data_IF_064325425335
#
_entry.id   IF_064325425335
#
_cell.length_a   1.000
_cell.length_b   1.000
_cell.length_c   1.000
_cell.angle_alpha   90.00
_cell.angle_beta   90.00
_cell.angle_gamma   90.00
#
_symmetry.space_group_name_H-M   'P 1'
#
loop_
_entity.id
_entity.type
_entity.pdbx_description
1 polymer ?
#
# COMPACT_ATOMS: atom_id res chain seq x y z
N UNK A 1 11.85 -5.21 -5.51
CA UNK A 1 10.60 -5.82 -5.62
C UNK A 1 10.49 -6.93 -5.86
N UNK A 2 10.27 -6.78 -7.87
CA UNK A 2 10.29 -7.89 -8.52
C UNK A 2 11.73 -8.90 -8.66
N UNK A 3 12.78 -8.98 -8.22
CA UNK A 3 13.73 -9.67 -8.18
C UNK A 3 13.14 -10.47 -6.48
N UNK A 4 13.35 -9.45 -5.93
CA UNK A 4 13.24 -10.35 -4.20
C UNK A 4 11.89 -11.09 -4.37
N UNK A 5 10.88 -11.03 -5.06
CA UNK A 5 9.77 -11.73 -5.37
C UNK A 5 10.45 -13.55 -5.59
N UNK A 6 11.20 -13.03 -6.69
CA UNK A 6 11.70 -14.17 -8.00
C UNK A 6 12.94 -14.88 -7.20
N UNK A 7 13.60 -13.80 -6.35
CA UNK A 7 14.42 -14.90 -5.74
C UNK A 7 13.94 -15.78 -4.54
N UNK A 8 12.90 -15.45 -3.79
CA UNK A 8 12.59 -16.04 -2.40
C UNK A 8 11.61 -16.55 -2.73
N UNK A 9 10.53 -16.86 -3.86
CA UNK A 9 9.58 -17.35 -4.71
C UNK A 9 8.36 -16.98 -3.54
N UNK A 10 8.27 -15.47 -3.01
CA UNK A 10 6.98 -15.38 -2.04
C UNK A 10 6.35 -14.62 -2.81
N UNK A 11 5.14 -14.22 -2.82
CA UNK A 11 4.17 -13.01 -3.14
C UNK A 11 4.41 -11.69 -2.73
N UNK A 12 4.42 -11.08 -2.98
CA UNK A 12 3.62 -9.89 -2.48
C UNK A 12 2.72 -9.00 -2.96
N UNK A 13 2.18 -8.93 -1.65
CA UNK A 13 0.86 -8.18 -1.43
C UNK A 13 0.97 -6.51 -0.98
N UNK A 14 0.10 -5.37 -1.77
CA UNK A 14 0.02 -4.16 -0.92
C UNK A 14 -1.27 -4.65 -0.54
N UNK A 15 -1.44 -4.06 0.72
CA UNK A 15 -2.76 -3.50 1.57
C UNK A 15 -2.55 -2.26 2.35
N UNK A 16 -3.71 -1.44 2.14
CA UNK A 16 -4.06 -0.16 2.13
C UNK A 16 -5.48 -0.31 3.10
N UNK A 17 -5.57 0.34 4.43
CA UNK A 17 -6.24 0.35 5.61
C UNK A 17 -6.87 1.60 5.42
N UNK A 18 -7.95 1.67 5.68
CA UNK A 18 -8.79 2.85 6.20
C UNK A 18 -9.42 2.55 7.40
N UNK A 19 -9.82 3.41 8.40
CA UNK A 19 -11.00 3.77 9.62
C UNK A 19 -11.97 2.49 9.30
N UNK A 20 -12.84 2.01 8.27
CA UNK A 20 -13.88 0.91 7.88
C UNK A 20 -13.79 -0.14 7.04
N UNK A 21 -12.52 -0.24 6.54
CA UNK A 21 -12.49 -0.65 5.21
C UNK A 21 -10.69 -0.77 5.21
N UNK A 22 -10.65 -2.34 3.48
CA UNK A 22 -9.45 -2.63 3.62
C UNK A 22 -9.54 -2.70 2.26
N UNK A 23 -8.58 -2.55 1.31
CA UNK A 23 -8.30 -2.79 0.33
C UNK A 23 -6.98 -3.65 -0.36
N UNK A 24 -7.10 -5.04 -1.50
CA UNK A 24 -5.56 -5.29 -1.65
C UNK A 24 -5.38 -5.46 -3.13
N UNK A 25 -4.17 -5.28 -3.29
CA UNK A 25 -3.56 -5.32 -4.81
C UNK A 25 -1.93 -6.45 -4.84
N UNK A 26 -2.08 -7.15 -5.55
CA UNK A 26 -0.96 -8.66 -5.63
C UNK A 26 0.25 -7.29 -6.50
N UNK A 27 1.68 -7.99 -5.77
CA UNK A 27 2.75 -7.00 -6.78
C UNK A 27 2.32 -6.92 -8.43
N UNK A 28 1.92 -8.57 -8.69
CA UNK A 28 2.24 -8.76 -10.17
C UNK A 28 0.91 -7.54 -10.73
N UNK A 29 -0.25 -8.10 -10.43
CA UNK A 29 -1.19 -6.62 -10.85
C UNK A 29 -1.04 -5.34 -10.92
N UNK A 30 -0.45 -4.49 -9.62
CA UNK A 30 0.53 -3.64 -10.22
C UNK A 30 1.53 -3.30 -11.24
N UNK A 31 2.37 -4.21 -11.44
CA UNK A 31 3.24 -4.61 -12.49
C UNK A 31 2.38 -4.22 -14.26
N UNK A 32 1.43 -5.60 -13.47
CA UNK A 32 0.52 -5.25 -15.05
C UNK A 32 -0.49 -4.08 -15.42
N UNK A 33 -0.86 -3.67 -14.53
CA UNK A 33 -1.55 -1.85 -15.11
C UNK A 33 -0.45 -0.69 -15.18
N UNK A 34 0.65 -1.10 -14.87
CA UNK A 34 2.14 -0.04 -15.73
C UNK A 34 2.25 -0.35 -16.63
N UNK A 35 2.53 -1.69 -17.05
CA UNK A 35 2.89 -2.21 -17.97
C UNK A 35 1.84 -2.01 -19.07
N UNK A 36 0.51 -1.82 -18.81
CA UNK A 36 -0.86 -1.77 -19.48
C UNK A 36 -1.48 -0.20 -19.59
N UNK A 37 -0.34 0.48 -18.96
CA UNK A 37 -0.82 2.43 -19.29
C UNK A 37 -1.85 2.66 -18.47
N UNK A 38 -2.47 1.27 -17.30
CA UNK A 38 -3.79 1.78 -16.46
C UNK A 38 -3.42 2.63 -15.33
N UNK A 39 -1.76 2.92 -15.12
CA UNK A 39 -1.88 4.20 -14.11
C UNK A 39 -0.08 4.71 -14.54
N UNK A 40 -0.54 5.84 -14.48
CA UNK A 40 0.56 6.72 -15.10
C UNK A 40 1.55 7.19 -14.06
N UNK A 41 2.98 7.24 -14.28
CA UNK A 41 4.08 7.06 -13.83
C UNK A 41 4.14 9.50 -13.58
N UNK A 42 4.20 9.52 -12.10
CA UNK A 42 4.18 11.04 -11.76
C UNK A 42 5.69 10.58 -11.07
N UNK A 43 6.74 11.44 -12.26
CA UNK A 43 7.89 11.57 -12.13
C UNK A 43 8.25 12.79 -11.26
N UNK A 44 9.17 12.35 -9.78
CA UNK A 44 9.27 13.45 -9.29
C UNK A 44 11.07 13.37 -9.06
N UNK A 45 11.73 15.01 -9.04
CA UNK A 45 12.84 15.12 -9.46
C UNK A 45 13.50 15.65 -8.12
N UNK A 46 14.16 15.30 -7.77
CA UNK A 46 14.95 15.58 -6.36
C UNK A 46 16.49 16.19 -6.71
N UNK A 47 16.87 17.54 -6.19
CA UNK A 47 17.74 18.09 -6.16
C UNK A 47 18.94 17.80 -5.04
N UNK A 48 19.63 17.36 -4.95
CA UNK A 48 20.12 17.58 -3.58
C UNK A 48 21.99 18.69 -3.72
N UNK A 49 21.43 19.38 -2.69
CA UNK A 49 22.69 20.89 -2.63
C UNK A 49 23.98 20.48 -3.40
N UNK A 50 24.33 19.18 -3.48
CA UNK A 50 25.73 19.40 -4.11
C UNK A 50 25.28 19.05 -5.48
N UNK A 51 23.91 19.52 -6.84
CA UNK A 51 23.73 19.21 -7.76
C UNK A 51 23.53 18.19 -8.07
N UNK A 52 23.80 16.85 -7.93
CA UNK A 52 22.93 15.50 -8.20
C UNK A 52 21.40 15.83 -8.27
N UNK A 53 21.03 15.09 -9.50
CA UNK A 53 19.85 15.24 -9.23
C UNK A 53 18.81 13.55 -9.19
N UNK A 54 18.40 13.32 -9.04
CA UNK A 54 17.65 12.01 -8.93
C UNK A 54 16.54 11.95 -9.31
N UNK A 55 15.80 10.72 -10.12
CA UNK A 55 14.27 11.15 -10.46
C UNK A 55 13.51 9.77 -9.90
N UNK A 56 12.77 10.05 -9.14
CA UNK A 56 11.48 8.56 -8.64
C UNK A 56 10.41 8.70 -10.00
N UNK A 57 10.10 7.65 -9.95
CA UNK A 57 8.65 7.53 -10.36
C UNK A 57 8.30 6.81 -9.44
N UNK A 58 6.64 7.49 -9.33
CA UNK A 58 5.37 7.33 -8.59
C UNK A 58 4.67 6.95 -9.71
N UNK A 59 4.13 5.91 -9.07
CA UNK A 59 2.73 5.14 -9.56
C UNK A 59 1.30 5.00 -8.89
N UNK A 60 0.52 5.70 -8.68
CA UNK A 60 -0.83 5.64 -7.84
C UNK A 60 -1.99 4.75 -8.47
N UNK A 61 -1.99 3.49 -7.66
CA UNK A 61 -3.26 2.77 -8.18
C UNK A 61 -4.28 2.83 -7.94
N UNK A 62 -5.60 3.25 -8.38
CA UNK A 62 -6.84 3.52 -8.10
C UNK A 62 -7.45 2.62 -7.26
N UNK A 63 -8.27 2.63 -6.34
CA UNK A 63 -8.79 0.97 -5.53
C UNK A 63 -9.61 0.59 -6.47
N UNK A 64 -10.25 0.91 -7.34
CA UNK A 64 -11.13 -0.38 -8.34
C UNK A 64 -9.93 -0.75 -9.13
N UNK A 65 -9.12 -0.88 -9.17
CA UNK A 65 -7.83 -1.82 -9.92
C UNK A 65 -7.59 -2.96 -8.63
N UNK A 66 -7.79 -2.43 -7.55
CA UNK A 66 -7.69 -3.59 -6.72
C UNK A 66 -8.74 -4.18 -5.49
N UNK A 67 -8.96 -5.28 -4.91
CA UNK A 67 -10.05 -6.06 -4.30
C UNK A 67 -10.22 -5.48 -2.95
N UNK A 68 -11.47 -5.37 -2.52
CA UNK A 68 -11.79 -5.44 -1.29
C UNK A 68 -11.09 -6.73 -0.74
N UNK A 69 -10.47 -6.19 0.77
CA UNK A 69 -10.07 -6.38 1.05
C UNK A 69 -10.48 -7.25 2.69
N UNK A 70 -11.12 -6.70 3.33
CA UNK A 70 -12.14 -6.46 4.53
C UNK A 70 -12.75 -5.46 5.07
N UNK A 71 -13.70 -5.23 5.86
CA UNK A 71 -14.22 -4.28 6.63
C UNK A 71 -14.14 -4.40 8.33
N UNK A 72 -13.90 -3.20 8.58
CA UNK A 72 -14.37 -2.88 10.42
C UNK A 72 -15.56 -3.46 10.78
N UNK A 73 -15.12 -4.68 11.75
CA UNK A 73 -16.08 -5.41 12.85
C UNK A 73 -16.29 -4.54 14.22
N UNK A 74 -15.16 -4.34 14.52
CA UNK A 74 -14.91 -2.99 15.86
C UNK A 74 -14.19 -1.48 15.21
N UNK A 75 -14.84 -0.88 15.99
CA UNK A 75 -14.15 0.68 15.34
C UNK A 75 -13.12 1.17 16.14
N UNK A 76 -11.84 0.99 15.74
CA UNK A 76 -10.73 1.75 16.77
C UNK A 76 -10.87 3.14 17.05
N UNK A 77 -10.36 3.28 18.07
CA UNK A 77 -10.02 4.19 19.20
C UNK A 77 -9.35 5.54 18.28
N UNK A 78 -9.30 6.73 18.04
CA UNK A 78 -8.63 7.36 17.60
C UNK A 78 -7.72 8.55 18.41
N UNK A 79 -6.74 7.80 18.62
CA UNK A 79 -5.91 8.64 19.31
C UNK A 79 -5.16 9.82 18.98
N UNK A 80 -4.91 10.91 19.19
CA UNK A 80 -3.97 12.21 18.93
C UNK A 80 -2.50 11.96 19.07
N UNK A 81 -2.02 12.05 18.22
CA UNK A 81 -0.04 12.10 18.08
C UNK A 81 0.75 13.22 17.35
N UNK A 82 1.89 13.28 17.97
CA UNK A 82 2.38 14.45 17.16
C UNK A 82 4.15 14.24 16.82
N UNK A 83 4.71 14.53 15.86
CA UNK A 83 5.99 14.31 15.47
C UNK A 83 6.47 16.19 15.79
N UNK A 84 7.36 15.99 16.79
CA UNK A 84 8.00 17.43 17.11
C UNK A 84 9.24 17.12 16.24
N UNK A 85 10.09 18.07 15.30
CA UNK A 85 11.24 18.28 14.76
C UNK A 85 11.98 18.80 16.04
N UNK A 86 13.44 18.79 14.50
CA UNK A 86 14.57 19.46 16.15
C UNK A 86 14.41 21.12 16.16
N UNK A 87 13.57 21.09 15.50
CA UNK A 87 13.48 23.04 15.74
C UNK A 87 11.89 23.59 16.72
N UNK A 88 11.31 22.29 16.51
CA UNK A 88 10.42 22.59 18.00
C UNK A 88 9.22 22.77 17.14
N UNK A 89 9.34 22.41 15.56
CA UNK A 89 7.39 22.23 14.97
C UNK A 89 6.89 20.92 15.31
N UNK A 90 5.46 21.30 15.54
CA UNK A 90 4.73 20.25 15.77
C UNK A 90 4.18 20.32 14.69
N UNK A 91 4.12 18.48 14.57
CA UNK A 91 3.45 18.21 13.18
C UNK A 91 2.22 17.47 14.13
N UNK A 92 0.95 17.61 14.07
CA UNK A 92 -0.58 16.83 14.71
C UNK A 92 -0.44 15.75 13.93
N UNK A 93 -0.84 14.53 14.03
CA UNK A 93 -1.84 13.61 13.43
C UNK A 93 -2.69 12.50 14.13
N UNK A 94 -3.24 11.58 14.29
CA UNK A 94 -4.22 10.59 14.41
C UNK A 94 -3.69 9.20 14.32
N UNK A 95 -3.36 8.28 15.65
CA UNK A 95 -3.14 7.34 14.95
C UNK A 95 -4.73 5.90 15.58
N UNK A 96 -4.64 5.07 15.11
CA UNK A 96 -5.78 4.23 15.13
C UNK A 96 -5.23 3.23 16.58
N UNK A 97 -6.14 2.56 17.61
CA UNK A 97 -5.98 1.72 18.60
C UNK A 97 -6.78 1.04 19.09
N UNK A 98 -6.47 -0.15 18.81
CA UNK A 98 -7.68 -1.54 18.74
C UNK A 98 -8.32 -1.65 17.73
N UNK A 99 -9.83 -2.03 17.42
CA UNK A 99 -10.55 -2.06 16.52
C UNK A 99 -10.41 -3.70 15.63
N UNK A 100 -11.13 -3.99 15.00
CA UNK A 100 -11.49 -5.19 14.67
C UNK A 100 -11.19 -5.54 12.80
N UNK A 101 -10.63 -5.89 12.16
CA UNK A 101 -11.47 -5.58 10.98
C UNK A 101 -11.34 -7.31 10.40
N UNK A 102 -12.26 -7.59 9.73
CA UNK A 102 -12.55 -9.18 8.99
C UNK A 102 -12.41 -8.74 7.19
N UNK A 103 -11.70 -10.43 7.21
CA UNK A 103 -11.42 -10.36 5.50
C UNK A 103 -12.60 -11.10 5.29
N UNK A 104 -13.31 -10.09 3.74
CA UNK A 104 -14.39 -10.95 3.53
C UNK A 104 -13.93 -12.11 2.97
N UNK A 105 -15.06 -12.76 2.65
CA UNK A 105 -15.04 -14.59 2.36
C UNK A 105 -14.02 -14.48 0.17
N UNK A 106 -14.42 -12.85 -0.22
CA UNK A 106 -14.47 -13.08 -1.50
C UNK A 106 -13.12 -12.76 -1.38
N UNK A 107 -12.39 -12.11 -0.73
CA UNK A 107 -10.71 -11.94 -0.28
C UNK A 107 -9.87 -12.85 0.51
N UNK A 108 -10.56 -14.22 1.14
CA UNK A 108 -9.78 -15.07 1.03
C UNK A 108 -10.29 -15.93 0.52
N UNK A 109 -11.04 -16.06 -0.98
CA UNK A 109 -10.66 -17.23 -2.11
C UNK A 109 -9.78 -16.73 -2.90
N UNK A 110 -9.56 -14.95 -3.19
CA UNK A 110 -8.38 -14.51 -3.91
C UNK A 110 -7.08 -14.55 -3.43
N UNK A 111 -7.08 -14.11 -2.44
CA UNK A 111 -5.39 -14.56 -1.46
C UNK A 111 -5.22 -16.32 -2.09
N UNK A 112 -6.10 -16.93 -1.77
CA UNK A 112 -6.26 -18.56 -2.19
C UNK A 112 -5.63 -18.95 -3.64
N UNK A 113 -6.11 -18.58 -4.08
CA UNK A 113 -5.82 -18.66 -5.93
C UNK A 113 -4.42 -17.86 -5.86
N UNK A 114 -4.30 -16.88 -5.70
CA UNK A 114 -2.96 -16.26 -5.44
C UNK A 114 -1.64 -17.09 -4.89
N UNK A 115 -2.18 -17.67 -3.48
CA UNK A 115 -1.39 -18.78 -3.41
C UNK A 115 -1.25 -19.90 -3.92
N UNK A 116 -1.98 -20.32 -4.96
CA UNK A 116 -2.20 -21.42 -5.62
C UNK A 116 -1.06 -21.12 -7.10
N UNK A 117 -1.36 -20.11 -7.35
CA UNK A 117 0.14 -20.07 -8.63
C UNK A 117 1.28 -20.04 -7.87
N UNK A 118 1.71 -19.94 -7.03
CA UNK A 118 3.26 -20.51 -6.47
C UNK A 118 3.53 -22.01 -6.86
N UNK A 119 2.28 -22.76 -6.97
CA UNK A 119 2.74 -24.17 -7.72
C UNK A 119 3.20 -24.07 -9.53
#
# INVERSE_FOLDING_TARGET
MKEWQKLRGVPIHVWHVFYDRAYGLSFDRAEELIKENLTEATVQVFQAPGGATTKKALYKHYYHYGYPLGVSTEDPKLLPACVEDKNGHILPYVTFSGGHLSLLPESLEQLRLLAAKRK
#
